data_IF_988857565084
#
_entry.id   IF_988857565084
#
_cell.length_a   1.000
_cell.length_b   1.000
_cell.length_c   1.000
_cell.angle_alpha   90.00
_cell.angle_beta   90.00
_cell.angle_gamma   90.00
#
_symmetry.space_group_name_H-M   'P 1'
#
loop_
_entity.id
_entity.type
_entity.pdbx_description
1 polymer ?
#
# COMPACT_ATOMS: atom_id res chain seq x y z
N UNK A 1 -11.51 -2.56 -14.20
CA UNK A 1 -11.39 -2.61 -12.87
C UNK A 1 -10.42 -1.81 -12.70
N UNK A 2 -9.03 -3.07 -12.57
CA UNK A 2 -8.05 -2.94 -11.58
C UNK A 2 -7.35 -1.43 -12.30
N UNK A 3 -7.00 -1.15 -13.52
CA UNK A 3 -6.77 -0.05 -14.09
C UNK A 3 -7.18 1.33 -13.81
N UNK A 4 -8.67 1.60 -13.86
CA UNK A 4 -9.49 2.71 -13.27
C UNK A 4 -8.95 2.77 -11.85
N UNK A 5 -8.66 1.54 -10.78
CA UNK A 5 -8.81 1.86 -9.11
C UNK A 5 -6.97 2.40 -9.50
N UNK A 6 -5.83 1.76 -9.70
CA UNK A 6 -4.72 2.48 -10.00
C UNK A 6 -4.55 3.92 -9.98
N UNK A 7 -5.61 3.99 -11.03
CA UNK A 7 -5.58 6.04 -11.75
C UNK A 7 -6.42 6.14 -10.49
N UNK A 8 -6.98 5.98 -9.46
CA UNK A 8 -8.05 6.76 -8.42
C UNK A 8 -9.46 7.13 -9.32
N UNK A 9 -9.23 6.55 -10.12
CA UNK A 9 -10.47 6.84 -10.40
C UNK A 9 -11.95 6.40 -10.68
N UNK A 10 -12.06 6.71 -9.03
CA UNK A 10 -14.04 6.14 -8.39
C UNK A 10 -15.06 6.43 -9.10
N UNK A 11 -14.62 7.53 -9.70
CA UNK A 11 -16.41 7.59 -10.43
C UNK A 11 -16.83 5.80 -11.82
N UNK A 12 -15.79 6.09 -12.38
CA UNK A 12 -15.36 5.18 -13.46
C UNK A 12 -15.72 3.59 -12.53
N UNK A 13 -14.57 2.98 -11.18
CA UNK A 13 -14.64 2.47 -10.72
C UNK A 13 -16.15 2.37 -10.01
N UNK A 14 -16.92 3.03 -9.66
CA UNK A 14 -18.46 2.53 -9.29
C UNK A 14 -19.40 2.65 -10.43
N UNK A 15 -19.07 3.28 -11.52
CA UNK A 15 -19.63 2.72 -12.90
C UNK A 15 -19.61 1.54 -13.07
N UNK A 16 -18.47 1.19 -13.06
CA UNK A 16 -17.98 -0.15 -13.93
C UNK A 16 -18.86 -1.26 -12.28
N UNK A 17 -18.37 -0.90 -11.43
CA UNK A 17 -19.28 -1.84 -10.52
C UNK A 17 -20.57 -1.96 -10.63
N UNK A 18 -21.40 -1.20 -10.89
CA UNK A 18 -22.97 -0.73 -10.95
C UNK A 18 -23.42 -1.36 -12.49
N UNK A 19 -22.71 -1.48 -13.40
CA UNK A 19 -22.64 -1.57 -15.06
C UNK A 19 -22.29 -2.80 -15.10
N UNK A 20 -21.27 -3.49 -15.07
CA UNK A 20 -20.27 -4.81 -15.15
C UNK A 20 -20.37 -5.76 -14.23
N UNK A 21 -20.58 -6.75 -14.78
CA UNK A 21 -19.83 -8.16 -13.71
C UNK A 21 -18.57 -8.21 -13.91
N UNK A 22 -17.74 -7.21 -14.30
CA UNK A 22 -16.60 -7.55 -14.30
C UNK A 22 -15.57 -7.77 -12.70
N UNK A 23 -15.33 -8.82 -12.89
CA UNK A 23 -14.76 -9.18 -10.78
C UNK A 23 -13.81 -7.99 -10.25
N UNK A 24 -13.33 -7.67 -9.55
CA UNK A 24 -12.32 -6.76 -8.38
C UNK A 24 -11.37 -8.18 -8.61
N UNK A 25 -10.00 -7.45 -8.70
CA UNK A 25 -9.04 -8.92 -8.16
C UNK A 25 -7.87 -7.63 -7.01
N UNK A 26 -7.07 -8.44 -6.62
CA UNK A 26 -6.05 -8.03 -5.75
C UNK A 26 -5.19 -6.93 -6.18
N UNK A 27 -4.97 -6.49 -7.28
CA UNK A 27 -4.45 -5.74 -8.07
C UNK A 27 -5.47 -4.10 -8.18
N UNK A 28 -6.94 -4.04 -8.19
CA UNK A 28 -7.63 -3.03 -8.00
C UNK A 28 -6.78 -2.42 -6.88
N UNK A 29 -6.67 -3.14 -5.06
CA UNK A 29 -6.57 -2.58 -4.03
C UNK A 29 -5.13 -2.26 -3.78
N UNK A 30 -4.43 -3.25 -4.44
CA UNK A 30 -2.75 -2.69 -4.44
C UNK A 30 -2.44 -1.58 -5.23
N UNK A 31 -3.07 -2.00 -6.41
CA UNK A 31 -2.68 -0.59 -7.37
C UNK A 31 -3.25 0.57 -6.86
N UNK A 32 -4.34 1.12 -6.39
CA UNK A 32 -4.78 1.97 -5.61
C UNK A 32 -4.46 1.80 -3.96
N UNK A 33 -3.61 1.55 -3.53
CA UNK A 33 -2.88 1.59 -2.09
C UNK A 33 -1.17 2.21 -3.06
N UNK A 34 -0.64 1.43 -4.05
CA UNK A 34 0.49 2.06 -4.46
C UNK A 34 0.73 3.25 -5.34
N UNK A 35 -0.55 4.10 -5.50
CA UNK A 35 -1.06 5.23 -5.95
C UNK A 35 -1.79 6.60 -5.07
N UNK A 36 -1.92 6.05 -3.34
CA UNK A 36 -2.46 6.50 -2.52
C UNK A 36 -3.70 7.05 -2.80
N UNK A 37 -4.43 6.19 -3.57
CA UNK A 37 -5.99 6.40 -3.45
C UNK A 37 -6.56 5.90 -2.00
N UNK A 38 -6.35 6.68 -1.19
CA UNK A 38 -7.54 6.24 -0.17
C UNK A 38 -8.89 5.95 -0.16
N UNK A 39 -9.37 7.00 -0.62
CA UNK A 39 -11.12 6.88 -0.62
C UNK A 39 -11.64 5.36 -1.54
N UNK A 40 -10.86 5.49 -2.66
CA UNK A 40 -11.46 4.07 -3.51
C UNK A 40 -11.10 3.12 -2.73
N UNK A 41 -9.88 3.17 -2.10
CA UNK A 41 -9.84 1.26 -1.08
C UNK A 41 -11.14 1.04 -0.13
N UNK A 42 -10.79 2.57 0.40
CA UNK A 42 -12.17 2.39 1.19
C UNK A 42 -13.89 2.04 0.76
N UNK A 43 -13.71 2.95 -0.46
CA UNK A 43 -15.17 2.23 -1.33
C UNK A 43 -14.97 0.40 -1.65
N UNK A 44 -13.76 0.71 -2.24
CA UNK A 44 -13.57 -0.93 -2.57
C UNK A 44 -13.88 -2.33 -1.47
N UNK A 45 -13.31 -1.81 -0.49
CA UNK A 45 -13.63 -3.16 1.28
C UNK A 45 -14.95 -3.10 1.75
N UNK A 46 -15.76 -2.26 1.23
CA UNK A 46 -16.89 -2.07 1.40
C UNK A 46 -18.29 -2.55 0.48
N UNK A 47 -17.66 -1.90 -0.75
CA UNK A 47 -18.65 -2.82 -1.86
C UNK A 47 -18.40 -4.27 -2.48
N UNK A 48 -16.78 -4.27 -2.61
CA UNK A 48 -16.41 -6.03 -2.73
C UNK A 48 -15.60 -6.69 -1.96
N UNK A 49 -15.79 -8.07 -2.01
CA UNK A 49 -15.55 -9.00 -0.82
C UNK A 49 -14.78 -10.28 -1.99
N UNK A 50 -15.70 -10.01 -2.82
CA UNK A 50 -14.87 -11.20 -3.67
C UNK A 50 -13.47 -10.54 -4.75
N UNK A 51 -12.52 -11.71 -4.31
CA UNK A 51 -10.89 -11.41 -4.93
C UNK A 51 -10.02 -9.94 -4.61
N UNK A 52 -11.12 -9.37 -4.00
CA UNK A 52 -10.28 -7.73 -3.56
C UNK A 52 -9.87 -7.68 -2.01
N UNK A 53 -8.98 -9.09 -1.73
CA UNK A 53 -7.73 -9.39 -0.94
C UNK A 53 -6.55 -7.90 -1.07
N UNK A 54 -6.32 -7.76 -0.22
CA UNK A 54 -5.00 -6.75 -0.01
C UNK A 54 -3.63 -7.54 0.47
N UNK A 55 -2.73 -7.35 -0.76
CA UNK A 55 -1.91 -8.21 -0.17
C UNK A 55 -0.59 -6.82 0.42
N UNK A 56 0.44 -7.93 1.01
CA UNK A 56 1.59 -7.42 1.73
C UNK A 56 2.22 -6.20 0.80
N UNK A 57 1.84 -6.78 -0.34
CA UNK A 57 2.79 -5.63 -1.57
C UNK A 57 2.06 -4.74 -0.92
N UNK A 58 0.32 -4.22 -1.19
CA UNK A 58 -0.07 -2.76 -0.95
C UNK A 58 0.45 -2.06 0.12
N UNK A 59 0.64 -2.61 1.61
CA UNK A 59 1.34 -2.17 2.61
C UNK A 59 2.62 -1.91 2.45
N UNK A 60 3.65 -2.65 1.27
CA UNK A 60 5.29 -2.52 1.15
C UNK A 60 5.34 -0.94 0.26
N UNK A 61 4.40 -1.16 -1.29
CA UNK A 61 4.22 0.12 -2.34
C UNK A 61 3.65 1.23 -1.67
N UNK A 62 3.00 1.34 -0.61
CA UNK A 62 2.32 2.52 0.01
C UNK A 62 3.47 3.28 0.82
N UNK A 63 3.99 2.77 1.52
CA UNK A 63 4.80 2.50 2.52
C UNK A 63 6.33 3.20 1.53
N UNK A 64 6.63 3.12 0.67
CA UNK A 64 7.42 3.24 -0.23
C UNK A 64 7.46 4.48 -1.36
N UNK A 65 6.11 4.17 -1.48
CA UNK A 65 5.74 5.73 -2.26
C UNK A 65 5.23 6.90 -1.04
N UNK A 66 5.57 7.25 0.30
CA UNK A 66 4.90 8.05 1.29
C UNK A 66 3.93 8.18 1.56
N UNK A 67 2.71 7.20 0.91
CA UNK A 67 1.29 7.16 1.06
C UNK A 67 0.80 6.73 2.63
N UNK A 68 1.26 7.27 3.58
CA UNK A 68 1.56 6.96 5.05
C UNK A 68 -0.08 7.12 5.90
N UNK A 69 -1.07 8.03 5.04
CA UNK A 69 -2.69 7.52 5.51
C UNK A 69 -3.49 6.55 4.60
N UNK A 70 -2.97 5.83 3.70
CA UNK A 70 -3.24 4.29 3.03
C UNK A 70 -2.49 3.42 4.17
N UNK A 71 -1.12 3.59 4.40
CA UNK A 71 -0.48 2.38 5.25
C UNK A 71 -0.97 2.45 6.84
N UNK A 72 -1.50 3.84 7.48
CA UNK A 72 -2.16 3.66 8.81
C UNK A 72 -3.39 2.83 8.73
N UNK A 73 -4.34 3.69 6.90
CA UNK A 73 -5.75 2.52 6.56
C UNK A 73 -5.43 1.12 6.94
N UNK A 74 -4.75 0.71 6.42
CA UNK A 74 -3.96 -0.80 6.01
C UNK A 74 -3.84 -1.63 7.24
N UNK A 75 -2.85 -0.80 7.85
CA UNK A 75 -3.05 -1.24 9.02
C UNK A 75 -3.57 -1.63 9.92
N UNK A 76 -4.73 -0.56 10.07
CA UNK A 76 -5.76 -0.82 11.12
C UNK A 76 -6.96 -1.91 10.67
N UNK A 77 -7.27 -1.83 9.39
CA UNK A 77 -7.82 -2.42 8.54
C UNK A 77 -7.35 -4.28 8.23
N UNK A 78 -6.27 -4.17 8.48
CA UNK A 78 -5.70 -5.51 8.27
C UNK A 78 -4.89 -5.91 9.05
N UNK A 79 -4.68 -6.23 10.55
CA UNK A 79 -3.38 -6.20 11.34
C UNK A 79 -2.54 -7.90 11.29
N UNK A 80 -3.26 -8.68 9.98
CA UNK A 80 -2.24 -9.35 9.73
C UNK A 80 -1.33 -9.06 8.27
N UNK A 81 -1.09 -7.49 7.85
CA UNK A 81 -0.47 -7.50 6.88
C UNK A 81 1.00 -6.73 8.02
N UNK A 82 1.23 -7.69 7.90
CA UNK A 82 2.92 -7.09 8.44
C UNK A 82 4.41 -7.39 7.43
N UNK A 83 4.76 -6.44 6.74
CA UNK A 83 5.99 -6.40 5.61
C UNK A 83 7.22 -7.17 6.48
N UNK A 84 7.70 -7.89 5.92
CA UNK A 84 9.05 -8.90 5.99
C UNK A 84 9.95 -8.21 6.10
N UNK A 85 9.99 -7.05 4.91
CA UNK A 85 10.88 -6.01 4.39
C UNK A 85 10.04 -4.88 3.79
N UNK A 86 10.91 -3.87 3.47
CA UNK A 86 10.27 -2.61 2.76
C UNK A 86 11.92 -2.42 1.90
N UNK A 87 11.86 -2.07 1.05
CA UNK A 87 13.17 -1.96 0.69
C UNK A 87 13.17 -0.08 0.23
N UNK A 88 14.17 0.24 0.82
CA UNK A 88 14.40 1.94 0.97
C UNK A 88 15.76 2.14 0.00
N UNK A 89 16.70 1.32 -0.45
CA UNK A 89 17.49 1.65 -1.29
C UNK A 89 17.37 2.57 -2.51
N UNK A 90 16.05 2.81 -3.01
CA UNK A 90 15.77 3.62 -3.95
C UNK A 90 15.36 4.96 -3.68
N UNK A 91 16.23 5.66 -3.77
CA UNK A 91 15.68 7.58 -3.73
C UNK A 91 14.40 7.62 -3.90
N UNK A 92 14.05 8.47 -2.81
CA UNK A 92 13.05 9.14 -2.59
C UNK A 92 11.65 8.56 -1.82
N UNK A 93 11.92 7.35 -0.64
CA UNK A 93 11.26 6.93 0.12
C UNK A 93 11.06 8.53 1.30
N UNK A 94 9.95 8.68 1.31
CA UNK A 94 9.42 9.94 2.29
C UNK A 94 10.34 9.77 3.81
N UNK A 95 10.52 10.73 4.30
CA UNK A 95 10.82 10.95 5.80
C UNK A 95 9.68 10.49 6.37
N UNK A 96 8.99 11.05 6.62
CA UNK A 96 7.57 10.54 7.17
C UNK A 96 7.22 8.83 7.05
N UNK A 97 7.44 8.36 5.64
CA UNK A 97 7.51 6.74 5.45
C UNK A 97 8.77 5.90 6.81
N UNK A 98 9.89 6.72 6.52
CA UNK A 98 11.03 6.34 7.10
C UNK A 98 10.23 6.09 8.77
N UNK A 99 9.97 7.58 9.48
CA UNK A 99 9.75 7.42 10.76
C UNK A 99 8.11 6.68 10.83
N UNK A 100 7.23 6.37 10.05
CA UNK A 100 6.12 5.53 10.36
C UNK A 100 6.61 3.86 10.23
N UNK A 101 7.78 3.54 9.76
CA UNK A 101 7.85 2.24 9.43
C UNK A 101 8.56 2.00 11.14
N UNK A 102 9.64 3.00 11.37
CA UNK A 102 10.19 2.91 12.77
C UNK A 102 9.81 2.83 14.27
N UNK A 103 8.56 3.64 13.96
CA UNK A 103 7.59 3.61 15.44
C UNK A 103 6.82 2.11 15.14
N UNK A 104 6.20 2.08 13.89
CA UNK A 104 5.54 0.50 13.80
C UNK A 104 5.68 -0.78 13.51
N UNK A 105 7.01 -0.31 12.96
CA UNK A 105 7.52 -1.81 12.82
C UNK A 105 9.23 -1.37 12.69
N UNK A 106 9.53 -1.78 14.33
CA UNK A 106 10.92 -1.52 14.21
C UNK A 106 11.83 -2.48 13.90
N UNK A 107 11.31 -3.88 14.24
CA UNK A 107 11.94 -5.03 13.96
C UNK A 107 12.36 -4.48 12.47
N UNK A 108 11.94 -4.43 11.63
CA UNK A 108 11.92 -4.18 9.86
C UNK A 108 13.41 -2.77 9.71
N UNK A 109 13.51 -1.55 10.92
CA UNK A 109 14.28 -0.94 11.27
C UNK A 109 16.38 -1.87 11.52
N UNK A 110 16.10 -3.02 10.91
CA UNK A 110 17.68 -3.76 10.96
C UNK A 110 19.05 -3.00 10.27
N UNK A 111 20.09 -3.26 10.78
CA UNK A 111 20.59 -2.75 10.09
C UNK A 111 21.20 -2.64 8.38
N UNK A 112 20.62 -3.38 8.16
CA UNK A 112 20.47 -3.88 6.63
C UNK A 112 19.90 -2.45 5.46
N UNK A 113 18.99 -1.94 6.52
CA UNK A 113 17.87 -0.33 5.88
C UNK A 113 19.11 0.81 6.02
N UNK A 114 19.89 0.95 6.81
CA UNK A 114 20.62 1.62 6.88
C UNK A 114 21.93 2.10 6.09
N UNK A 115 22.12 0.90 4.87
CA UNK A 115 23.23 0.75 4.76
C UNK A 115 24.79 0.41 5.31
N UNK A 116 25.41 -0.91 5.19
CA UNK A 116 26.90 -0.44 5.82
C UNK A 116 27.28 0.64 5.99
N UNK A 117 27.62 1.63 7.30
CA UNK A 117 27.85 2.90 7.05
C UNK A 117 29.64 1.88 8.20
N UNK A 118 29.94 0.63 7.18
CA UNK A 118 31.05 0.11 7.22
C UNK A 118 31.71 -0.33 6.04
N UNK A 119 32.75 0.74 5.75
CA UNK A 119 34.18 0.90 4.75
C UNK A 119 34.81 1.48 5.38
N UNK A 120 35.52 0.75 6.03
CA UNK A 120 36.99 1.11 6.06
C UNK A 120 37.64 3.00 6.86
N UNK A 121 38.05 3.63 7.59
CA UNK A 121 39.10 4.24 8.49
C UNK A 121 39.53 3.64 9.63
#
# INVERSE_FOLDING_TARGET
>A
MDGAAANGHLHVVKWLHEHTSGGCTSNAMDGAAEHGHLSLLKWLKVNRTEGCNVTIEAMRKSLQNGHIAVASWLKRTFPQLKPQYVDLSFYDVSFPAVLFIQEHYCSLFTRHMLGEYRSDA
#
